data_IF_453630493296
#
_entry.id   IF_453630493296
#
_cell.length_a   1.000
_cell.length_b   1.000
_cell.length_c   1.000
_cell.angle_alpha   90.00
_cell.angle_beta   90.00
_cell.angle_gamma   90.00
#
_symmetry.space_group_name_H-M   'P 1'
#
loop_
_entity.id
_entity.type
_entity.pdbx_description
1 polymer ?
#
# COMPACT_ATOMS: atom_id res chain seq x y z
N UNK A 1 14.38 -13.27 -21.68
CA UNK A 1 14.09 -12.79 -20.34
C UNK A 1 14.03 -11.69 -19.56
N UNK A 2 13.14 -10.77 -19.76
CA UNK A 2 13.08 -9.74 -19.44
C UNK A 2 12.79 -9.49 -17.83
N UNK A 3 14.40 -8.59 -17.59
CA UNK A 3 14.22 -8.96 -16.10
C UNK A 3 13.47 -7.52 -15.74
N UNK A 4 12.24 -7.65 -14.68
CA UNK A 4 11.33 -6.57 -14.22
C UNK A 4 12.50 -5.73 -13.54
N UNK A 5 12.56 -4.39 -14.82
CA UNK A 5 13.14 -3.20 -14.15
C UNK A 5 12.46 -2.77 -12.53
N UNK A 6 13.56 -2.15 -11.72
CA UNK A 6 13.18 -1.65 -11.01
C UNK A 6 12.41 -0.81 -10.97
N UNK A 7 10.70 -0.65 -10.17
CA UNK A 7 9.66 0.32 -10.79
C UNK A 7 10.56 1.20 -10.02
N UNK A 8 10.51 2.54 -11.02
CA UNK A 8 10.77 3.71 -10.57
C UNK A 8 10.20 4.00 -9.13
N UNK A 9 11.22 4.69 -8.25
CA UNK A 9 10.91 5.49 -7.39
C UNK A 9 9.81 6.85 -7.33
N UNK A 10 8.10 6.39 -7.26
CA UNK A 10 7.67 7.30 -7.57
C UNK A 10 6.82 7.65 -6.47
N UNK A 11 6.55 8.73 -6.24
CA UNK A 11 5.88 9.35 -5.28
C UNK A 11 3.90 8.96 -4.97
N UNK A 12 4.28 8.39 -4.16
CA UNK A 12 2.42 8.37 -4.26
C UNK A 12 1.42 9.02 -3.30
N UNK A 13 0.82 9.80 -3.95
CA UNK A 13 -0.73 10.72 -3.57
C UNK A 13 -1.27 9.97 -2.75
N UNK A 14 -1.31 10.47 -1.51
CA UNK A 14 -2.53 10.03 -0.62
C UNK A 14 -3.16 10.62 0.04
N UNK A 15 -5.09 10.47 -0.03
CA UNK A 15 -6.25 11.67 0.81
C UNK A 15 -5.76 11.29 1.83
N UNK A 16 -5.70 12.91 2.58
CA UNK A 16 -5.76 12.91 3.50
C UNK A 16 -7.82 13.44 3.89
N UNK A 17 -8.06 13.47 5.28
CA UNK A 17 -9.47 14.19 4.81
C UNK A 17 -9.38 14.97 6.26
N UNK A 18 -10.37 15.58 6.73
CA UNK A 18 -10.22 16.82 7.73
C UNK A 18 -11.25 16.29 8.55
N UNK A 19 -12.37 15.28 8.41
CA UNK A 19 -13.57 14.98 9.43
C UNK A 19 -13.07 13.98 10.10
N UNK A 20 -13.26 13.94 11.60
CA UNK A 20 -13.00 12.77 12.49
C UNK A 20 -14.00 11.54 12.12
N UNK A 21 -15.28 11.58 11.83
CA UNK A 21 -15.58 10.28 11.58
C UNK A 21 -15.10 9.71 10.15
N UNK A 22 -13.89 10.18 9.08
CA UNK A 22 -13.85 9.79 7.87
C UNK A 22 -12.77 8.64 8.44
N UNK A 23 -12.07 8.78 10.01
CA UNK A 23 -10.87 8.23 10.37
C UNK A 23 -10.86 6.48 10.06
N UNK A 24 -9.83 6.40 9.78
CA UNK A 24 -9.34 4.53 9.58
C UNK A 24 -9.77 3.82 10.54
N UNK A 25 -9.19 3.62 11.40
CA UNK A 25 -9.60 3.48 12.85
C UNK A 25 -11.49 3.34 13.18
N UNK A 26 -11.93 4.31 12.85
CA UNK A 26 -13.62 4.66 13.66
C UNK A 26 -14.37 3.41 11.89
N UNK A 27 -14.09 3.10 10.94
CA UNK A 27 -14.22 2.79 10.04
C UNK A 27 -14.81 1.53 10.14
N UNK A 28 -15.89 0.11 9.78
CA UNK A 28 -16.42 -0.57 9.43
C UNK A 28 -15.20 -1.71 9.05
N UNK A 29 -14.66 -0.92 8.21
CA UNK A 29 -13.78 -1.80 7.18
C UNK A 29 -12.37 -1.24 7.06
N UNK A 30 -11.33 -0.78 7.96
CA UNK A 30 -10.38 0.22 7.75
C UNK A 30 -9.43 -0.23 6.84
N UNK A 31 -9.32 -1.77 6.32
CA UNK A 31 -8.45 -1.77 5.04
C UNK A 31 -8.79 -1.49 3.79
N UNK A 32 -10.14 -1.77 3.67
CA UNK A 32 -11.10 -0.92 2.25
C UNK A 32 -10.24 1.03 2.76
N UNK A 33 -10.87 1.30 3.66
CA UNK A 33 -11.25 2.47 3.98
C UNK A 33 -9.77 3.21 3.81
N UNK A 34 -8.47 2.82 4.13
CA UNK A 34 -7.26 2.64 3.61
C UNK A 34 -6.89 2.81 2.32
N UNK A 35 -7.28 1.56 1.37
CA UNK A 35 -7.05 1.93 -0.40
C UNK A 35 -7.91 2.92 -0.67
N UNK A 36 -8.99 3.10 0.04
CA UNK A 36 -9.66 4.40 -0.87
C UNK A 36 -8.83 5.94 -0.35
N UNK A 37 -7.55 5.91 0.47
CA UNK A 37 -7.03 7.27 0.50
C UNK A 37 -5.43 7.02 -0.27
N UNK A 38 -5.24 5.88 -1.20
CA UNK A 38 -4.65 5.71 -2.24
C UNK A 38 -5.23 5.76 -3.26
N UNK A 39 -6.40 4.93 -3.86
CA UNK A 39 -6.82 4.76 -4.97
C UNK A 39 -7.80 5.46 -5.09
N UNK A 40 -8.54 6.37 -6.16
CA UNK A 40 -9.51 6.94 -6.70
C UNK A 40 -10.99 6.11 -6.96
N UNK A 41 -11.02 5.22 -7.72
CA UNK A 41 -11.41 3.97 -8.33
C UNK A 41 -11.61 2.93 -7.48
N UNK A 42 -12.75 2.83 -6.84
CA UNK A 42 -12.90 1.40 -5.83
C UNK A 42 -12.98 0.19 -6.57
N UNK A 43 -13.17 0.25 -7.63
CA UNK A 43 -12.70 -1.34 -7.78
C UNK A 43 -11.12 -2.11 -7.56
N UNK A 44 -10.61 -0.55 -8.09
CA UNK A 44 -9.22 -0.73 -7.97
C UNK A 44 -8.35 -0.86 -6.24
N UNK A 45 -9.26 -0.30 -5.50
CA UNK A 45 -9.25 0.01 -3.86
C UNK A 45 -9.58 -1.49 -3.40
N UNK A 46 -10.08 -2.07 -3.76
CA UNK A 46 -10.86 -3.25 -3.45
C UNK A 46 -10.33 -4.28 -3.93
N UNK A 47 -9.03 -4.31 -5.35
CA UNK A 47 -8.70 -5.23 -5.62
C UNK A 47 -6.88 -4.79 -4.81
N UNK A 48 -6.78 -3.71 -4.88
CA UNK A 48 -5.58 -3.46 -3.66
C UNK A 48 -5.73 -4.17 -2.53
N UNK A 49 -6.59 -3.90 -1.70
CA UNK A 49 -7.00 -4.50 -0.33
C UNK A 49 -6.62 -6.14 -0.68
N UNK A 50 -7.51 -7.07 -2.00
CA UNK A 50 -7.57 -8.33 -1.67
C UNK A 50 -6.28 -8.75 -2.22
N UNK A 51 -4.81 -7.97 -2.62
CA UNK A 51 -3.58 -8.17 -3.25
C UNK A 51 -2.73 -8.38 -1.70
N UNK A 52 -3.11 -6.78 -1.41
CA UNK A 52 -2.19 -7.32 -0.06
C UNK A 52 -2.61 -8.43 1.03
N UNK A 53 -4.15 -8.49 0.93
CA UNK A 53 -4.37 -9.55 2.18
C UNK A 53 -3.66 -11.59 1.58
N UNK A 54 -3.40 -11.36 0.04
CA UNK A 54 -2.96 -12.47 -0.84
C UNK A 54 -1.37 -12.29 -0.05
N UNK A 55 -0.40 -11.23 -0.29
CA UNK A 55 0.59 -11.14 0.19
C UNK A 55 0.88 -11.50 1.66
N UNK A 56 -0.04 -11.23 2.45
CA UNK A 56 -0.29 -11.35 4.09
C UNK A 56 -0.07 -12.84 4.57
N UNK A 57 -1.27 -13.88 3.57
CA UNK A 57 -1.43 -15.13 4.27
C UNK A 57 -0.84 -16.20 3.67
N UNK A 58 0.19 -15.47 2.25
CA UNK A 58 1.12 -16.16 1.86
C UNK A 58 2.37 -16.17 2.70
N UNK A 59 2.83 -14.74 3.01
CA UNK A 59 3.84 -14.58 3.52
C UNK A 59 4.02 -15.23 5.01
N UNK A 60 2.80 -14.92 5.52
CA UNK A 60 2.38 -16.14 7.10
C UNK A 60 2.34 -17.78 7.05
N UNK A 61 2.23 -18.13 6.02
CA UNK A 61 2.27 -19.32 5.17
C UNK A 61 3.95 -19.72 4.78
N UNK A 62 4.49 -19.23 5.25
CA UNK A 62 6.05 -19.61 4.29
C UNK A 62 6.32 -19.23 3.41
N UNK A 63 5.29 -18.97 2.24
CA UNK A 63 5.80 -19.43 1.02
C UNK A 63 5.37 -17.75 -0.24
N UNK A 64 5.94 -16.92 0.14
CA UNK A 64 5.64 -15.66 -0.40
C UNK A 64 5.09 -15.47 -1.98
N UNK A 65 4.47 -14.77 -2.27
CA UNK A 65 4.43 -14.49 -3.69
C UNK A 65 5.85 -13.98 -4.62
N UNK A 66 6.02 -14.46 -5.51
CA UNK A 66 7.46 -14.34 -6.03
C UNK A 66 6.81 -13.39 -7.54
N UNK A 67 7.61 -12.64 -7.71
CA UNK A 67 7.39 -11.66 -8.61
C UNK A 67 7.16 -12.31 -9.52
N UNK A 68 7.31 -13.14 -9.98
CA UNK A 68 7.55 -14.77 -11.56
C UNK A 68 5.64 -14.99 -11.62
N UNK A 69 5.31 -15.29 -10.39
CA UNK A 69 3.99 -15.42 -10.04
C UNK A 69 2.61 -14.09 -10.43
N UNK A 70 3.30 -13.09 -11.15
CA UNK A 70 2.57 -11.49 -11.45
C UNK A 70 1.31 -12.29 -12.19
N UNK A 71 1.58 -13.45 -13.35
CA UNK A 71 0.27 -13.68 -14.17
C UNK A 71 -0.54 -14.59 -13.23
N UNK A 72 -0.72 -15.42 -11.93
CA UNK A 72 -1.63 -16.11 -11.46
C UNK A 72 -2.52 -14.76 -10.83
N UNK A 73 -1.47 -14.17 -10.25
CA UNK A 73 -2.37 -12.75 -9.11
C UNK A 73 -3.12 -12.24 -10.23
N UNK A 74 -2.72 -11.58 -11.42
CA UNK A 74 -3.83 -10.85 -12.45
C UNK A 74 -4.93 -11.55 -12.77
N UNK A 75 -4.74 -12.57 -12.65
CA UNK A 75 -5.97 -13.89 -12.91
C UNK A 75 -6.90 -13.71 -12.04
N UNK A 76 -5.93 -14.03 -10.44
CA UNK A 76 -6.93 -14.21 -9.33
C UNK A 76 -7.87 -12.97 -8.79
N UNK A 77 -7.34 -11.64 -9.30
CA UNK A 77 -7.44 -10.06 -8.97
C UNK A 77 -8.75 -9.74 -10.41
N UNK A 78 -8.68 -10.60 -11.82
CA UNK A 78 -9.44 -10.30 -12.53
C UNK A 78 -9.05 -8.96 -13.17
N UNK A 79 -7.78 -8.55 -13.28
CA UNK A 79 -7.36 -7.28 -14.11
C UNK A 79 -6.42 -7.49 -15.04
N UNK A 80 -6.46 -6.49 -15.72
CA UNK A 80 -5.52 -6.33 -16.83
C UNK A 80 -3.70 -6.40 -16.50
N UNK A 81 -3.20 -6.53 -17.15
CA UNK A 81 -2.03 -6.39 -16.95
C UNK A 81 -1.31 -5.08 -16.53
N UNK A 82 -2.13 -4.04 -17.27
CA UNK A 82 -1.73 -2.36 -16.99
C UNK A 82 -1.92 -2.30 -15.53
N UNK A 83 -3.52 -2.32 -15.41
CA UNK A 83 -3.94 -1.96 -14.43
C UNK A 83 -3.09 -2.67 -12.74
N UNK A 84 -3.12 -4.06 -12.99
CA UNK A 84 -2.26 -4.82 -12.13
C UNK A 84 -0.46 -4.10 -11.68
N UNK A 85 -0.11 -3.84 -13.37
CA UNK A 85 1.60 -3.01 -12.50
C UNK A 85 1.48 -1.37 -12.04
N UNK A 86 0.04 -1.23 -12.60
CA UNK A 86 -0.36 0.47 -12.34
C UNK A 86 -0.55 0.63 -10.40
N UNK A 87 -1.47 -0.71 -10.23
CA UNK A 87 -2.11 -0.94 -8.93
C UNK A 87 -0.73 -1.72 -7.89
N UNK A 88 0.02 -2.28 -8.23
CA UNK A 88 1.06 -2.78 -7.44
C UNK A 88 2.63 -1.66 -7.48
N UNK A 89 2.25 -0.54 -8.32
CA UNK A 89 3.43 -0.15 -8.53
C UNK A 89 3.08 1.53 -7.38
N UNK A 90 2.31 1.53 -7.11
CA UNK A 90 1.81 2.84 -6.43
C UNK A 90 1.60 2.16 -5.04
N UNK A 91 1.12 0.23 -4.83
CA UNK A 91 1.36 0.08 -3.45
C UNK A 91 2.89 -0.02 -2.51
N UNK A 92 3.87 -0.29 -4.21
CA UNK A 92 5.58 -0.25 -3.86
C UNK A 92 5.73 1.08 -3.13
N UNK A 93 5.30 1.95 -4.37
CA UNK A 93 5.55 3.55 -3.98
C UNK A 93 5.13 4.16 -2.71
N UNK A 94 4.07 3.15 -2.00
CA UNK A 94 3.59 4.10 -0.82
C UNK A 94 4.54 3.42 0.31
N UNK A 95 4.89 2.51 0.23
CA UNK A 95 5.88 1.83 1.01
C UNK A 95 4.76 1.09 2.00
N UNK A 96 3.75 0.26 0.92
CA UNK A 96 2.86 -0.74 1.90
C UNK A 96 3.24 -2.21 1.59
N UNK A 97 3.63 -2.72 0.47
CA UNK A 97 5.12 -3.53 0.08
C UNK A 97 6.14 -3.43 -0.58
N UNK A 98 6.86 -4.06 -0.04
CA UNK A 98 8.33 -4.38 -1.07
C UNK A 98 8.78 -5.21 -1.90
N UNK A 99 9.67 -5.42 -2.87
CA UNK A 99 9.73 -6.56 -3.88
C UNK A 99 11.37 -6.52 -3.39
N UNK A 100 11.71 -7.90 -2.74
CA UNK A 100 12.99 -8.22 -2.16
C UNK A 100 13.49 -9.72 -2.16
N UNK A 101 13.78 -9.70 -3.02
CA UNK A 101 14.47 -11.20 -2.95
C UNK A 101 13.33 -11.86 -3.93
N UNK A 102 13.32 -11.03 -5.50
CA UNK A 102 12.03 -11.29 -5.97
C UNK A 102 10.35 -11.65 -5.38
N UNK A 103 10.54 -11.63 -4.12
CA UNK A 103 8.86 -11.37 -3.59
C UNK A 103 8.36 -10.51 -3.13
N UNK A 104 6.89 -10.53 -2.80
CA UNK A 104 6.78 -9.63 -2.42
C UNK A 104 6.22 -9.90 -0.93
N UNK A 105 6.65 -8.52 0.17
CA UNK A 105 6.35 -8.81 0.85
C UNK A 105 5.34 -7.30 1.41
N UNK A 106 4.94 -7.55 3.00
CA UNK A 106 4.34 -6.46 3.67
C UNK A 106 5.24 -5.54 3.84
N UNK A 107 5.15 -4.47 4.35
CA UNK A 107 6.12 -3.37 4.59
C UNK A 107 5.35 -2.26 5.75
N UNK A 108 6.45 -1.91 6.88
CA UNK A 108 5.99 -0.90 7.41
C UNK A 108 6.43 0.51 7.21
N UNK A 109 7.18 1.07 5.81
CA UNK A 109 7.83 1.88 5.26
C UNK A 109 6.63 2.82 5.48
N UNK A 110 5.26 2.40 4.77
CA UNK A 110 4.13 3.39 5.08
C UNK A 110 4.24 4.05 5.88
N UNK A 111 3.86 3.28 7.55
CA UNK A 111 3.61 4.04 8.70
C UNK A 111 4.48 4.54 8.89
N UNK A 112 5.91 4.43 8.87
CA UNK A 112 7.03 5.33 9.75
C UNK A 112 7.08 6.57 8.93
N UNK A 113 6.58 6.48 7.36
CA UNK A 113 6.21 7.94 7.00
C UNK A 113 5.33 8.88 7.23
N UNK A 114 4.52 8.06 7.59
CA UNK A 114 3.37 9.43 8.32
C UNK A 114 3.39 9.81 9.45
N UNK A 115 4.21 8.43 10.38
CA UNK A 115 4.49 8.72 11.55
C UNK A 115 5.25 9.98 11.80
N UNK A 116 6.22 9.84 10.93
CA UNK A 116 7.50 11.28 10.67
C UNK A 116 6.59 12.11 10.56
N UNK A 117 6.19 12.40 9.35
CA UNK A 117 5.21 13.75 8.96
C UNK A 117 4.48 14.31 10.06
N UNK A 118 3.79 13.13 10.95
CA UNK A 118 2.71 13.31 11.72
C UNK A 118 3.41 14.29 13.17
N UNK A 119 4.76 13.73 13.81
CA UNK A 119 5.48 14.04 14.50
C UNK A 119 5.94 15.69 14.38
N UNK A 120 6.50 15.80 12.94
CA UNK A 120 7.13 16.89 12.45
C UNK A 120 6.10 17.73 12.60
N UNK A 121 4.56 17.66 11.90
CA UNK A 121 3.64 18.75 11.93
C UNK A 121 3.34 18.88 13.66
N UNK A 122 3.04 18.21 14.49
CA UNK A 122 2.94 18.28 16.09
C UNK A 122 3.64 18.85 16.77
N UNK A 123 5.04 18.84 16.09
CA UNK A 123 6.28 19.59 16.79
C UNK A 123 6.56 21.10 16.98
N UNK A 124 7.07 20.95 15.09
CA UNK A 124 7.77 21.93 14.53
C UNK A 124 7.01 23.12 13.96
N UNK A 125 5.84 22.78 13.72
CA UNK A 125 4.43 23.60 13.11
C UNK A 125 3.62 24.16 14.42
N UNK A 126 3.04 23.14 14.93
CA UNK A 126 2.29 23.79 15.96
C UNK A 126 2.97 23.88 17.72
N UNK A 127 4.07 23.78 17.71
CA UNK A 127 4.98 24.14 18.96
C UNK A 127 4.57 23.15 20.00
N UNK A 128 3.86 21.79 19.94
CA UNK A 128 3.89 21.25 20.91
C UNK A 128 4.85 20.37 21.35
N UNK A 129 5.08 19.99 22.64
CA UNK A 129 6.04 19.73 23.32
C UNK A 129 5.68 17.78 23.49
N UNK A 130 6.41 16.93 22.81
CA UNK A 130 6.39 15.71 22.44
C UNK A 130 5.92 15.51 21.31
N UNK A 131 5.73 13.56 21.12
CA UNK A 131 5.34 12.81 19.76
C UNK A 131 3.67 13.55 20.23
N UNK A 132 3.18 12.90 18.91
CA UNK A 132 1.73 13.03 18.87
C UNK A 132 0.83 11.83 19.52
#
# INVERSE_FOLDING_TARGET
MTTIKNAPRTSTTLIVRSDANSRITHSKDPFYTLMRRLFQEEKTALRGKQFLSMIEERQNSGEPIKTSEWKQVMEELGVGRASFYAMRNKLLGAGLITNKNEEYRLSGQFSKDLMDMANWWWTAVLGNKGEL
#
